data_IF_750352734535
#
_entry.id   IF_750352734535
#
_cell.length_a   1.000
_cell.length_b   1.000
_cell.length_c   1.000
_cell.angle_alpha   90.00
_cell.angle_beta   90.00
_cell.angle_gamma   90.00
#
_symmetry.space_group_name_H-M   'P 1'
#
loop_
_entity.id
_entity.type
_entity.pdbx_description
1 polymer ?
#
# COMPACT_ATOMS: atom_id res chain seq x y z
N UNK A 1 -14.25 9.94 -16.18
CA UNK A 1 -13.53 10.40 -15.57
C UNK A 1 -12.04 10.90 -16.63
N UNK A 2 -11.83 11.82 -16.30
CA UNK A 2 -10.54 12.36 -17.06
C UNK A 2 -9.11 11.60 -16.86
N UNK A 3 -8.88 11.13 -18.03
CA UNK A 3 -7.59 9.94 -18.18
C UNK A 3 -6.42 10.54 -17.94
N UNK A 4 -6.63 12.04 -17.88
CA UNK A 4 -5.25 12.94 -17.96
C UNK A 4 -4.55 13.64 -17.25
N UNK A 5 -4.90 13.09 -15.27
CA UNK A 5 -4.47 13.17 -14.80
C UNK A 5 -3.65 12.60 -13.45
N UNK A 6 -2.63 11.72 -14.00
CA UNK A 6 -1.97 10.45 -13.01
C UNK A 6 -1.29 10.75 -12.06
N UNK A 7 -1.63 10.81 -10.75
CA UNK A 7 -0.81 10.36 -9.57
C UNK A 7 0.30 9.90 -9.41
N UNK A 8 0.30 8.83 -10.06
CA UNK A 8 1.38 8.19 -10.03
C UNK A 8 1.84 7.25 -11.15
N UNK A 9 3.27 7.39 -12.07
CA UNK A 9 3.88 7.39 -13.25
C UNK A 9 4.57 6.00 -13.03
N UNK A 10 4.51 5.10 -13.51
CA UNK A 10 5.33 4.20 -13.45
C UNK A 10 5.99 3.39 -14.89
N UNK A 11 7.03 3.58 -15.35
CA UNK A 11 7.72 3.67 -16.34
C UNK A 11 8.39 2.35 -16.63
N UNK A 12 9.12 1.58 -17.39
CA UNK A 12 10.30 0.06 -17.74
C UNK A 12 10.94 -0.42 -16.09
N UNK A 13 9.70 -0.34 -14.99
CA UNK A 13 10.03 -0.59 -13.93
C UNK A 13 10.56 -2.21 -14.03
N UNK A 14 11.33 -2.60 -13.46
CA UNK A 14 11.84 -4.38 -13.34
C UNK A 14 12.63 -4.33 -11.96
N UNK A 15 12.44 -5.45 -10.98
CA UNK A 15 12.74 -5.65 -10.00
C UNK A 15 13.74 -6.55 -10.06
N UNK A 16 14.90 -7.29 -9.54
CA UNK A 16 15.87 -8.23 -10.08
C UNK A 16 16.06 -8.75 -8.27
N UNK A 17 16.44 -9.95 -7.62
CA UNK A 17 16.75 -10.17 -6.20
C UNK A 17 17.63 -11.44 -6.89
N UNK A 18 19.48 -10.72 -6.54
CA UNK A 18 20.30 -11.75 -6.81
C UNK A 18 19.81 -12.93 -5.61
N UNK A 19 20.35 -13.82 -6.54
CA UNK A 19 20.59 -15.18 -5.75
C UNK A 19 22.46 -15.35 -5.63
N UNK A 20 22.41 -15.69 -4.22
CA UNK A 20 23.82 -15.73 -3.94
C UNK A 20 24.12 -17.64 -3.54
N UNK A 21 25.60 -18.01 -3.98
CA UNK A 21 25.47 -18.74 -3.64
C UNK A 21 26.62 -19.97 -3.45
N UNK A 22 27.30 -20.87 -3.46
CA UNK A 22 28.78 -21.22 -3.10
C UNK A 22 29.41 -20.95 -1.24
N UNK A 23 30.74 -21.76 -0.82
CA UNK A 23 31.30 -20.54 -0.08
C UNK A 23 31.80 -19.30 0.04
N UNK A 24 31.97 -18.93 -1.01
CA UNK A 24 32.15 -17.45 -1.08
C UNK A 24 30.83 -16.47 -1.90
N UNK A 25 29.96 -16.93 -1.05
CA UNK A 25 28.71 -16.19 -1.66
C UNK A 25 28.91 -15.16 -2.48
N UNK A 26 29.09 -16.15 -4.02
CA UNK A 26 28.94 -15.67 -5.44
C UNK A 26 27.85 -15.35 -5.89
N UNK A 27 27.58 -14.45 -6.68
CA UNK A 27 26.07 -14.09 -7.06
C UNK A 27 25.95 -15.19 -8.52
N UNK A 28 25.48 -15.95 -8.41
CA UNK A 28 25.11 -17.45 -9.29
C UNK A 28 23.64 -17.12 -10.38
N UNK A 29 22.89 -15.92 -9.95
CA UNK A 29 21.27 -16.13 -10.90
C UNK A 29 20.78 -14.43 -10.17
N UNK A 30 19.45 -14.33 -10.64
CA UNK A 30 18.30 -13.70 -10.22
C UNK A 30 17.38 -14.53 -10.60
N UNK A 31 16.23 -13.46 -9.21
CA UNK A 31 14.72 -14.03 -9.69
C UNK A 31 14.43 -12.27 -10.22
N UNK A 32 14.01 -12.46 -11.44
CA UNK A 32 13.07 -10.80 -11.86
C UNK A 32 11.52 -11.30 -11.39
N UNK A 33 11.30 -10.77 -10.32
CA UNK A 33 10.15 -10.31 -9.60
C UNK A 33 9.58 -9.72 -9.97
N UNK A 34 9.67 -8.58 -11.15
CA UNK A 34 8.98 -7.16 -11.41
C UNK A 34 10.06 -7.28 -13.05
N UNK A 35 9.14 -7.41 -14.36
CA UNK A 35 9.88 -7.26 -15.28
C UNK A 35 9.26 -5.85 -16.47
N UNK A 36 9.73 -5.13 -16.19
CA UNK A 36 9.47 -3.98 -17.05
C UNK A 36 8.35 -3.77 -17.16
N UNK A 37 7.43 -3.28 -16.12
CA UNK A 37 5.99 -3.23 -15.84
C UNK A 37 6.19 -1.32 -16.09
N UNK A 38 4.99 -1.13 -16.84
CA UNK A 38 4.46 -0.04 -17.00
C UNK A 38 2.72 0.54 -16.92
N UNK A 39 2.90 1.44 -15.50
CA UNK A 39 1.24 1.66 -15.59
C UNK A 39 1.20 3.05 -14.83
N UNK A 40 0.09 3.95 -14.78
CA UNK A 40 -0.54 5.08 -14.18
C UNK A 40 -1.70 5.25 -13.19
N UNK A 41 -1.57 5.36 -12.36
CA UNK A 41 -2.79 5.38 -11.26
C UNK A 41 -3.49 6.78 -11.08
N UNK A 42 -4.37 6.94 -11.91
CA UNK A 42 -5.28 7.91 -12.06
C UNK A 42 -5.83 8.88 -10.63
N UNK A 43 -5.84 10.16 -10.28
CA UNK A 43 -6.24 10.79 -9.12
C UNK A 43 -7.55 9.86 -8.62
N UNK A 44 -7.88 9.88 -7.84
CA UNK A 44 -9.08 9.49 -6.97
C UNK A 44 -9.53 7.94 -7.42
N UNK A 45 -8.73 7.40 -8.39
CA UNK A 45 -9.28 6.22 -8.84
C UNK A 45 -8.85 4.74 -8.19
N UNK A 46 -9.38 3.35 -7.92
CA UNK A 46 -9.32 2.32 -7.51
C UNK A 46 -8.37 1.36 -8.85
N UNK A 47 -6.90 1.14 -8.80
CA UNK A 47 -6.56 0.34 -9.66
C UNK A 47 -6.35 -1.21 -9.16
N UNK A 48 -7.37 -2.00 -9.86
CA UNK A 48 -6.89 -3.57 -9.39
C UNK A 48 -5.62 -4.24 -10.17
N UNK A 49 -4.86 -4.54 -8.93
CA UNK A 49 -3.76 -5.47 -9.66
C UNK A 49 -4.06 -7.06 -9.24
N UNK A 50 -4.37 -7.86 -9.94
CA UNK A 50 -4.66 -9.83 -9.57
C UNK A 50 -3.47 -10.17 -10.61
N UNK A 51 -3.40 -11.66 -10.07
CA UNK A 51 -2.57 -12.36 -10.75
C UNK A 51 -1.80 -13.79 -9.40
N UNK A 52 -1.57 -14.58 -9.96
CA UNK A 52 -1.29 -15.67 -8.93
C UNK A 52 -0.22 -15.60 -8.18
N UNK A 53 -0.13 -16.51 -7.05
CA UNK A 53 0.85 -16.03 -6.09
C UNK A 53 2.08 -16.07 -6.89
N UNK A 54 3.22 -15.08 -6.38
CA UNK A 54 4.54 -15.14 -6.54
C UNK A 54 4.28 -14.33 -8.36
N UNK A 55 3.53 -13.76 -8.71
CA UNK A 55 3.69 -13.07 -10.05
C UNK A 55 4.20 -11.80 -9.91
N UNK A 56 4.72 -11.30 -8.47
CA UNK A 56 5.41 -9.68 -8.27
C UNK A 56 4.75 -9.39 -8.00
N UNK A 57 3.21 -9.14 -7.42
CA UNK A 57 2.37 -7.79 -7.26
C UNK A 57 2.90 -7.14 -5.78
N UNK A 58 3.50 -8.20 -4.63
CA UNK A 58 3.85 -7.41 -3.55
C UNK A 58 4.83 -6.78 -3.62
N UNK A 59 5.62 -7.30 -4.53
CA UNK A 59 6.95 -6.80 -5.04
C UNK A 59 6.63 -5.12 -5.70
N UNK A 60 5.78 -4.97 -6.84
CA UNK A 60 5.48 -4.31 -7.48
C UNK A 60 5.19 -2.99 -6.15
N UNK A 61 3.94 -3.09 -5.49
CA UNK A 61 4.02 -2.59 -4.20
C UNK A 61 5.05 -1.71 -3.21
N UNK A 62 5.54 -2.84 -2.87
CA UNK A 62 6.99 -2.47 -2.20
C UNK A 62 7.76 -1.88 -2.81
N UNK A 63 8.13 -1.67 -4.45
CA UNK A 63 9.02 -0.88 -4.80
C UNK A 63 8.62 0.50 -5.34
N UNK A 64 7.16 0.66 -5.51
CA UNK A 64 6.54 2.14 -4.98
C UNK A 64 6.37 2.53 -3.89
N UNK A 65 6.51 2.02 -2.83
CA UNK A 65 7.15 2.67 -1.36
C UNK A 65 8.19 3.19 -1.50
N UNK A 66 8.95 2.18 -2.11
CA UNK A 66 10.80 2.56 -2.36
C UNK A 66 11.41 1.81 -1.19
N UNK A 67 10.95 0.72 -0.43
CA UNK A 67 10.94 0.37 0.69
C UNK A 67 11.63 -1.01 0.80
N UNK A 68 12.22 -1.60 -0.41
CA UNK A 68 12.91 -3.27 -1.15
C UNK A 68 14.23 -3.01 -0.19
N UNK A 69 14.64 -2.08 -0.86
CA UNK A 69 16.03 -1.70 -0.88
C UNK A 69 16.96 -1.46 0.98
N UNK A 70 15.68 -1.18 1.67
CA UNK A 70 15.95 -1.00 3.52
C UNK A 70 16.29 -2.37 3.93
N UNK A 71 15.58 -3.29 3.03
CA UNK A 71 15.40 -5.13 3.82
C UNK A 71 16.02 -5.60 3.03
N UNK A 72 16.53 -5.26 1.13
CA UNK A 72 17.06 -6.14 0.70
C UNK A 72 18.31 -4.87 -0.44
N UNK A 73 19.48 -4.78 0.01
CA UNK A 73 20.64 -3.36 -0.48
C UNK A 73 21.08 -4.03 -1.66
N UNK A 74 20.92 -5.28 -1.91
CA UNK A 74 21.90 -5.74 -3.15
C UNK A 74 20.62 -6.25 -4.43
N UNK A 75 19.37 -5.66 -3.82
CA UNK A 75 18.28 -5.71 -5.37
C UNK A 75 18.56 -4.42 -5.88
N UNK A 76 18.57 -4.57 -7.74
CA UNK A 76 18.27 -3.89 -8.25
C UNK A 76 17.15 -3.89 -9.11
N UNK A 77 16.88 -2.39 -8.78
CA UNK A 77 15.49 -1.81 -9.08
C UNK A 77 15.92 -0.75 -10.11
N UNK A 78 15.04 -1.33 -11.71
CA UNK A 78 15.88 -0.32 -13.11
C UNK A 78 14.04 0.50 -12.96
N UNK A 79 14.00 1.34 -13.98
CA UNK A 79 12.92 2.17 -14.49
C UNK A 79 12.61 3.38 -13.43
N UNK A 80 11.50 3.89 -14.10
CA UNK A 80 11.18 5.33 -13.51
C UNK A 80 9.48 5.09 -12.22
N UNK A 81 9.75 5.88 -11.43
CA UNK A 81 8.27 5.70 -9.98
C UNK A 81 8.41 7.20 -10.05
N UNK A 82 7.50 7.66 -10.27
CA UNK A 82 7.29 9.32 -10.39
C UNK A 82 5.05 9.54 -9.68
N UNK A 83 5.46 10.58 -8.71
CA UNK A 83 4.21 10.78 -8.19
C UNK A 83 3.91 12.33 -8.80
N UNK A 84 2.65 12.96 -8.70
CA UNK A 84 2.47 13.88 -8.66
C UNK A 84 1.73 15.11 -7.78
N UNK A 85 2.62 15.61 -7.31
CA UNK A 85 1.95 16.52 -6.06
C UNK A 85 2.13 17.92 -6.40
N UNK A 86 0.72 18.77 -5.75
CA UNK A 86 0.58 20.07 -5.93
C UNK A 86 1.02 20.11 -7.70
N UNK A 87 0.78 19.35 -8.87
CA UNK A 87 1.17 19.60 -10.30
C UNK A 87 2.54 19.85 -10.57
N UNK A 88 3.76 19.40 -9.42
CA UNK A 88 5.00 18.66 -9.50
C UNK A 88 5.08 16.99 -9.79
N UNK A 89 6.29 16.73 -10.48
CA UNK A 89 6.84 15.45 -10.88
C UNK A 89 7.58 15.30 -10.09
N UNK A 90 7.28 14.14 -8.72
CA UNK A 90 8.75 14.04 -8.35
C UNK A 90 8.60 12.57 -8.39
N UNK A 91 10.81 12.80 -8.64
CA UNK A 91 11.12 11.08 -9.20
C UNK A 91 11.18 10.37 -8.21
N UNK A 92 10.22 9.59 -7.66
CA UNK A 92 11.09 8.44 -6.22
C UNK A 92 12.14 7.36 -6.56
N UNK A 93 12.32 6.84 -7.45
CA UNK A 93 13.52 6.23 -7.99
C UNK A 93 14.59 6.21 -7.67
N UNK A 94 14.60 8.16 -8.03
CA UNK A 94 16.15 8.46 -8.05
C UNK A 94 16.82 8.96 -6.52
N UNK A 95 15.67 9.06 -5.31
CA UNK A 95 15.68 9.59 -4.26
C UNK A 95 16.19 8.76 -3.30
N UNK A 96 17.71 9.58 -2.64
CA UNK A 96 18.23 8.91 -1.31
C UNK A 96 17.31 8.51 -0.34
N UNK A 97 17.56 7.82 0.81
CA UNK A 97 16.62 7.56 2.21
C UNK A 97 16.32 8.68 2.99
N UNK A 98 17.06 9.71 2.38
CA UNK A 98 17.43 10.98 3.00
C UNK A 98 16.39 12.34 2.72
N UNK A 99 15.95 11.93 1.01
CA UNK A 99 14.92 12.53 0.71
C UNK A 99 14.15 11.92 0.04
N UNK A 100 13.60 10.89 0.05
CA UNK A 100 12.52 10.50 0.28
C UNK A 100 11.46 10.12 1.79
N UNK A 101 12.11 11.24 2.64
CA UNK A 101 11.44 10.49 4.24
C UNK A 101 10.27 11.77 4.10
N UNK A 102 10.56 12.67 3.04
CA UNK A 102 9.11 13.73 3.50
C UNK A 102 7.74 13.26 2.15
N UNK A 103 8.00 12.33 1.26
CA UNK A 103 7.22 11.89 0.22
C UNK A 103 6.56 10.90 0.78
N UNK A 104 6.97 10.02 1.91
CA UNK A 104 6.39 8.70 2.62
C UNK A 104 4.79 8.98 3.04
N UNK A 105 4.47 10.39 3.52
CA UNK A 105 3.51 10.48 4.07
C UNK A 105 2.59 10.08 3.51
N UNK A 106 2.91 10.55 1.70
CA UNK A 106 1.52 10.56 0.84
C UNK A 106 1.30 9.43 0.35
N UNK A 107 2.45 8.68 0.39
CA UNK A 107 2.11 6.64 0.11
C UNK A 107 2.41 6.36 1.22
N UNK A 108 1.30 5.12 1.68
CA UNK A 108 0.86 4.25 2.58
C UNK A 108 0.33 3.33 2.07
N UNK A 109 1.06 1.94 2.84
CA UNK A 109 0.44 0.83 2.57
C UNK A 109 -0.27 -0.02 3.40
N UNK A 110 -1.66 -1.01 3.52
CA UNK A 110 -2.47 -1.62 3.98
C UNK A 110 -1.43 -3.01 4.00
N UNK A 111 -1.22 -3.42 4.62
CA UNK A 111 -0.57 -4.95 5.00
C UNK A 111 -1.51 -6.15 4.35
N UNK A 112 -1.15 -7.11 4.36
CA UNK A 112 -1.82 -8.41 3.47
C UNK A 112 -1.63 -9.45 5.49
N UNK A 113 -1.24 -9.03 6.15
CA UNK A 113 -1.52 -10.30 7.42
C UNK A 113 -1.30 -8.95 8.64
N UNK A 114 -2.80 -8.65 9.12
CA UNK A 114 -2.95 -7.70 10.36
C UNK A 114 -2.72 -8.03 11.56
N UNK A 115 -2.31 -9.62 12.02
CA UNK A 115 -1.50 -9.75 12.98
C UNK A 115 0.07 -9.71 13.21
N UNK A 116 1.06 -9.52 12.10
CA UNK A 116 2.22 -8.87 11.88
C UNK A 116 2.70 -7.52 11.69
N UNK A 117 1.75 -6.95 11.02
CA UNK A 117 1.53 -5.75 10.53
C UNK A 117 1.80 -4.58 11.65
N UNK A 118 0.99 -4.74 13.19
CA UNK A 118 0.76 -4.12 13.84
C UNK A 118 1.71 -4.57 15.50
N UNK A 119 2.26 -3.60 16.38
CA UNK A 119 3.24 -4.20 17.15
C UNK A 119 2.57 -4.30 18.37
N UNK A 120 2.69 -6.09 18.54
CA UNK A 120 1.28 -6.18 19.83
C UNK A 120 1.69 -5.97 21.34
N UNK A 121 2.99 -4.81 21.09
CA UNK A 121 3.06 -4.05 22.66
C UNK A 121 3.16 -2.77 22.75
N UNK A 122 2.29 -2.05 21.60
CA UNK A 122 1.51 -1.20 21.46
C UNK A 122 0.24 -1.01 22.24
N UNK A 123 -0.37 0.31 22.10
CA UNK A 123 -1.84 0.08 22.63
C UNK A 123 -2.52 0.84 21.21
N UNK A 124 -3.51 0.15 20.79
CA UNK A 124 -4.08 1.10 19.32
C UNK A 124 -3.93 2.55 18.86
N UNK A 125 -4.03 3.44 20.24
CA UNK A 125 -3.80 4.79 19.83
C UNK A 125 -2.56 5.43 19.32
N UNK A 126 -1.45 4.37 19.88
CA UNK A 126 0.06 4.76 19.36
C UNK A 126 0.08 4.11 18.65
N UNK A 127 -0.38 2.71 18.41
CA UNK A 127 -0.45 2.54 16.52
C UNK A 127 -0.49 3.59 15.67
N UNK A 128 -1.99 3.85 15.84
CA UNK A 128 -2.56 5.31 15.17
C UNK A 128 -1.70 6.07 15.00
N UNK A 129 -1.13 6.72 16.07
CA UNK A 129 -0.77 7.98 16.11
C UNK A 129 0.79 7.75 15.67
N UNK A 130 1.66 6.76 15.61
CA UNK A 130 3.20 6.50 15.30
C UNK A 130 3.47 7.61 14.20
N UNK A 131 2.65 7.12 12.96
CA UNK A 131 3.14 7.78 11.81
C UNK A 131 3.13 9.52 11.91
N UNK A 132 1.74 10.07 12.43
CA UNK A 132 2.01 11.00 12.78
C UNK A 132 3.29 11.74 13.60
N UNK A 133 3.64 11.22 14.79
CA UNK A 133 4.45 10.99 15.08
C UNK A 133 5.89 11.84 14.77
N UNK A 134 6.13 10.65 13.70
CA UNK A 134 7.19 10.89 12.43
C UNK A 134 7.18 11.83 11.41
N UNK A 135 5.68 11.93 10.42
CA UNK A 135 5.48 12.74 9.55
C UNK A 135 5.15 14.47 9.75
N UNK A 136 4.76 14.98 11.03
CA UNK A 136 3.60 15.60 11.44
C UNK A 136 4.47 16.75 12.33
N UNK A 137 4.41 18.06 12.68
CA UNK A 137 4.38 18.61 13.67
C UNK A 137 2.99 18.92 14.16
N UNK A 138 2.35 18.05 14.45
CA UNK A 138 1.00 18.23 14.91
C UNK A 138 1.03 18.34 16.09
N UNK A 139 0.62 19.14 16.78
CA UNK A 139 0.57 19.37 18.71
C UNK A 139 0.06 17.80 19.49
N UNK A 140 0.52 17.61 20.42
CA UNK A 140 -0.29 16.49 20.86
C UNK A 140 -2.09 16.28 20.91
N UNK A 141 -2.73 17.41 21.10
CA UNK A 141 -4.16 17.50 21.32
C UNK A 141 -4.54 17.28 19.78
N UNK A 142 -4.02 17.45 18.96
CA UNK A 142 -4.36 17.44 17.05
C UNK A 142 -4.06 16.39 16.76
N UNK A 143 -2.83 15.94 17.04
CA UNK A 143 -2.54 14.35 17.07
C UNK A 143 -3.63 13.02 17.62
N UNK A 144 -4.01 13.78 19.18
CA UNK A 144 -5.16 12.51 19.62
C UNK A 144 -6.83 13.02 18.79
N UNK A 145 -6.95 14.28 18.62
CA UNK A 145 -8.03 14.48 17.82
C UNK A 145 -8.30 13.47 16.82
N UNK A 146 -7.03 13.79 16.22
CA UNK A 146 -7.13 13.01 14.23
C UNK A 146 -7.05 11.70 14.76
N UNK A 147 -6.46 10.90 15.80
CA UNK A 147 -6.60 9.37 16.24
C UNK A 147 -7.95 8.96 16.83
N UNK A 148 -9.21 9.97 17.33
CA UNK A 148 -10.37 9.79 17.41
C UNK A 148 -11.12 10.09 16.37
N UNK A 149 -10.24 10.48 15.28
CA UNK A 149 -11.38 10.73 14.18
C UNK A 149 -11.36 9.96 13.03
N UNK A 150 -10.14 8.96 13.23
CA UNK A 150 -9.58 7.72 12.27
C UNK A 150 -10.63 6.72 13.09
N UNK A 151 -10.13 6.12 14.30
CA UNK A 151 -11.32 5.26 14.82
C UNK A 151 -12.63 5.76 14.62
N UNK A 152 -13.08 6.82 14.71
CA UNK A 152 -14.50 6.64 14.17
C UNK A 152 -14.49 6.29 12.72
N UNK A 153 -13.72 6.72 12.10
CA UNK A 153 -13.95 6.45 10.47
C UNK A 153 -14.01 5.06 10.24
N UNK A 154 -13.20 4.20 10.93
CA UNK A 154 -12.93 2.47 10.48
C UNK A 154 -13.74 1.97 11.63
N UNK A 155 -15.03 2.58 12.00
CA UNK A 155 -15.84 2.20 12.68
C UNK A 155 -15.26 1.75 13.99
N UNK A 156 -14.15 1.86 15.02
CA UNK A 156 -14.65 1.38 16.17
C UNK A 156 -14.22 2.43 17.19
N UNK A 157 -14.57 1.72 18.63
CA UNK A 157 -14.86 2.93 19.91
C UNK A 157 -13.61 3.56 20.30
N UNK A 158 -13.74 4.76 20.60
CA UNK A 158 -12.75 5.89 21.60
C UNK A 158 -12.32 4.84 23.11
N UNK A 159 -13.13 3.94 23.46
CA UNK A 159 -12.64 3.07 24.58
C UNK A 159 -11.90 1.97 23.78
N UNK A 160 -11.76 1.60 23.02
CA UNK A 160 -10.98 0.78 22.45
C UNK A 160 -10.00 1.06 21.67
N UNK A 161 -9.92 2.58 21.83
CA UNK A 161 -7.53 2.75 21.56
C UNK A 161 -6.78 2.56 23.04
N UNK A 162 -7.80 2.25 23.80
CA UNK A 162 -6.66 1.68 24.82
C UNK A 162 -6.21 0.04 25.07
N UNK A 163 -6.77 -0.02 24.17
CA UNK A 163 -6.50 -1.57 24.02
C UNK A 163 -5.03 -2.34 23.17
N UNK A 164 -5.07 -3.30 23.22
CA UNK A 164 -3.71 -3.85 22.48
C UNK A 164 -4.34 -4.41 21.68
N UNK A 165 -3.65 -5.09 20.33
CA UNK A 165 -3.85 -5.18 19.17
C UNK A 165 -4.48 -6.95 19.78
N UNK A 166 -3.81 -7.88 20.65
CA UNK A 166 -4.30 -8.82 20.29
C UNK A 166 -6.05 -9.25 21.38
N UNK A 167 -6.05 -8.08 21.92
CA UNK A 167 -7.54 -8.23 22.12
C UNK A 167 -8.85 -8.04 21.12
N UNK A 168 -8.00 -7.83 19.71
CA UNK A 168 -9.24 -7.53 18.27
C UNK A 168 -9.47 -8.83 17.87
N UNK A 169 -10.20 -9.04 16.97
CA UNK A 169 -10.30 -9.70 15.96
C UNK A 169 -9.63 -9.82 15.23
N UNK A 170 -9.67 -10.69 13.38
CA UNK A 170 -9.09 -10.00 12.99
C UNK A 170 -9.64 -8.77 11.97
N UNK A 171 -10.29 -8.97 11.57
CA UNK A 171 -11.65 -8.05 10.76
C UNK A 171 -11.15 -6.40 11.60
N UNK A 172 -11.12 -6.47 12.99
CA UNK A 172 -10.86 -5.28 13.93
C UNK A 172 -9.30 -4.95 14.02
N UNK A 173 -8.52 -5.74 13.66
CA UNK A 173 -7.27 -5.43 13.61
C UNK A 173 -6.60 -4.63 11.98
N UNK A 174 -7.21 -5.30 11.10
CA UNK A 174 -7.37 -5.24 9.68
C UNK A 174 -7.93 -3.31 9.85
N UNK A 175 -8.80 -3.07 10.87
CA UNK A 175 -9.56 -1.56 10.40
C UNK A 175 -8.26 -0.88 11.14
N UNK A 176 -7.46 -1.31 12.30
CA UNK A 176 -6.51 -0.27 12.88
C UNK A 176 -5.55 0.06 11.82
N UNK A 177 -5.26 -1.23 11.03
CA UNK A 177 -3.92 -0.88 10.11
C UNK A 177 -4.63 -0.56 8.94
N UNK A 178 -6.07 -0.18 8.35
CA UNK A 178 -6.31 0.65 7.73
C UNK A 178 -5.80 2.32 8.37
N UNK A 179 -6.70 2.49 9.55
CA UNK A 179 -6.56 3.98 10.39
C UNK A 179 -5.36 3.82 10.40
N UNK A 180 -4.32 3.28 10.84
CA UNK A 180 -2.38 4.03 10.73
C UNK A 180 -2.29 4.09 9.49
N UNK A 181 -2.62 3.52 8.27
CA UNK A 181 -2.51 3.91 6.82
C UNK A 181 -2.94 5.65 6.48
N UNK A 182 -4.12 6.04 7.05
CA UNK A 182 -4.85 7.32 6.64
C UNK A 182 -4.16 8.57 7.55
N UNK A 183 -3.39 7.73 8.44
CA UNK A 183 -3.28 8.94 9.98
C UNK A 183 -2.70 10.05 9.05
N UNK A 184 -1.88 10.01 8.03
CA UNK A 184 -0.95 11.07 8.01
C UNK A 184 -1.64 11.83 6.24
N UNK A 185 -3.01 11.44 5.88
CA UNK A 185 -3.79 12.16 5.24
C UNK A 185 -2.71 11.77 3.80
N UNK A 186 -2.86 10.22 3.23
CA UNK A 186 -2.10 10.09 1.90
C UNK A 186 -3.07 10.39 0.59
N UNK A 187 -2.32 10.60 -0.38
CA UNK A 187 -2.93 10.86 -1.47
C UNK A 187 -2.98 9.48 -2.29
N UNK A 188 -1.98 8.12 -1.85
CA UNK A 188 -2.15 6.69 -2.19
C UNK A 188 -2.37 6.30 -1.78
N UNK A 189 -2.60 5.13 -1.53
CA UNK A 189 -3.18 3.27 -0.33
C UNK A 189 -2.50 2.70 -1.79
N UNK A 190 -1.38 1.29 -0.78
CA UNK A 190 -1.16 0.48 -1.64
C UNK A 190 -2.00 -0.72 -0.83
N UNK A 191 -2.49 -1.45 -1.06
CA UNK A 191 -3.58 -2.26 -0.50
C UNK A 191 -3.31 -3.78 -0.98
N UNK A 192 -2.39 -4.28 -0.12
CA UNK A 192 -1.68 -5.32 -0.52
C UNK A 192 -2.41 -6.48 0.16
N UNK A 193 -3.16 -7.53 -0.76
CA UNK A 193 -4.36 -8.43 -0.72
C UNK A 193 -4.32 -7.97 1.20
N UNK A 194 -5.36 -6.95 0.95
CA UNK A 194 -6.13 -6.37 2.42
C UNK A 194 -6.99 -7.43 3.06
N UNK A 195 -7.65 -8.12 2.55
CA UNK A 195 -8.57 -8.96 3.02
C UNK A 195 -8.50 -10.95 3.21
N UNK A 196 -7.47 -11.00 2.41
CA UNK A 196 -7.47 -12.66 2.55
C UNK A 196 -6.83 -13.19 3.45
N UNK A 197 -6.53 -12.52 4.79
CA UNK A 197 -6.60 -13.69 5.73
C UNK A 197 -8.40 -13.43 6.42
N UNK A 198 -9.04 -13.01 5.62
CA UNK A 198 -10.57 -12.64 7.18
C UNK A 198 -11.01 -13.50 6.05
N UNK A 199 -12.30 -13.94 7.11
CA UNK A 199 -13.40 -14.63 6.74
C UNK A 199 -14.59 -13.93 5.38
N UNK A 200 -14.96 -14.34 4.85
CA UNK A 200 -15.56 -14.38 3.52
C UNK A 200 -16.80 -12.71 4.18
N UNK A 201 -17.68 -13.10 4.99
CA UNK A 201 -18.73 -12.06 5.22
C UNK A 201 -17.71 -10.25 6.35
N UNK A 202 -15.99 -10.56 6.65
CA UNK A 202 -15.57 -9.97 7.07
C UNK A 202 -14.77 -8.96 6.18
N UNK A 203 -14.64 -9.82 4.89
CA UNK A 203 -13.39 -9.18 3.62
C UNK A 203 -14.81 -8.53 2.80
N UNK A 204 -15.95 -8.66 3.08
CA UNK A 204 -16.75 -7.57 2.63
C UNK A 204 -17.48 -6.14 3.33
N UNK A 205 -17.26 -6.58 4.67
CA UNK A 205 -17.51 -5.36 5.43
C UNK A 205 -16.21 -4.25 5.22
N UNK A 206 -14.84 -5.29 5.15
CA UNK A 206 -13.53 -4.01 4.82
C UNK A 206 -13.51 -3.69 3.41
N UNK A 207 -13.94 -4.09 2.52
CA UNK A 207 -14.46 -3.86 1.18
C UNK A 207 -14.67 -2.79 1.11
N UNK A 208 -16.42 -2.71 1.33
CA UNK A 208 -17.15 -1.34 1.26
C UNK A 208 -16.30 -0.37 2.38
N UNK A 209 -15.92 -0.28 3.69
CA UNK A 209 -15.26 0.54 4.31
C UNK A 209 -14.46 1.48 3.09
N UNK A 210 -13.57 0.78 2.67
CA UNK A 210 -12.32 1.53 1.83
C UNK A 210 -12.98 1.92 0.81
N UNK A 211 -14.06 1.61 0.20
CA UNK A 211 -14.49 1.85 -0.66
C UNK A 211 -15.72 3.28 -0.46
N UNK A 212 -15.68 3.88 0.81
CA UNK A 212 -16.48 4.59 1.40
C UNK A 212 -15.53 5.56 1.63
N UNK A 213 -14.24 5.42 2.29
CA UNK A 213 -12.85 6.02 2.40
C UNK A 213 -12.77 6.63 1.23
N UNK A 214 -12.05 5.94 0.00
CA UNK A 214 -11.79 6.09 -1.22
C UNK A 214 -12.53 7.37 -1.70
N UNK A 215 -14.26 7.50 -1.52
CA UNK A 215 -15.00 8.63 -2.10
C UNK A 215 -14.89 9.65 -0.88
N UNK A 216 -15.27 9.43 0.27
CA UNK A 216 -15.05 10.12 0.95
C UNK A 216 -13.72 11.27 1.25
N UNK A 217 -12.48 10.62 1.09
CA UNK A 217 -11.37 11.33 1.20
C UNK A 217 -10.48 11.29 -0.04
N UNK A 218 -11.45 10.83 -1.25
CA UNK A 218 -10.41 11.02 -3.13
C UNK A 218 -9.39 10.37 -2.87
N UNK A 219 -9.32 9.26 -2.33
CA UNK A 219 -7.93 8.25 -2.40
C UNK A 219 -7.76 7.53 -3.73
N UNK A 220 -6.48 7.47 -4.15
CA UNK A 220 -6.22 6.83 -4.99
C UNK A 220 -5.58 5.13 -4.79
N UNK A 221 -6.05 4.24 -5.40
CA UNK A 221 -5.56 3.50 -4.48
C UNK A 221 -4.96 2.09 -5.59
N UNK A 222 -4.14 1.45 -5.24
CA UNK A 222 -3.66 0.40 -5.86
C UNK A 222 -3.86 -0.82 -4.81
N UNK A 223 -5.13 -1.42 -5.51
CA UNK A 223 -5.51 -3.12 -4.58
C UNK A 223 -5.21 -4.33 -5.31
N UNK A 224 -4.17 -5.21 -4.65
CA UNK A 224 -3.93 -6.69 -4.49
C UNK A 224 -4.53 -7.10 -4.35
N UNK A 225 -4.70 -7.92 -5.64
CA UNK A 225 -5.10 -9.35 -4.63
C UNK A 225 -5.44 -10.32 -5.56
N UNK A 226 -5.33 -11.81 -5.18
CA UNK A 226 -5.53 -13.01 -6.07
C UNK A 226 -6.94 -13.43 -6.64
N UNK A 227 -8.05 -12.72 -5.86
CA UNK A 227 -9.21 -12.79 -6.53
C UNK A 227 -9.95 -11.50 -7.20
N UNK A 228 -10.58 -11.90 -8.29
CA UNK A 228 -10.47 -11.12 -9.46
C UNK A 228 -12.36 -10.84 -9.11
N UNK A 229 -13.09 -11.78 -8.51
CA UNK A 229 -14.33 -11.01 -7.96
C UNK A 229 -14.63 -10.01 -7.23
N UNK A 230 -13.30 -10.02 -6.14
CA UNK A 230 -13.07 -8.89 -5.03
C UNK A 230 -12.52 -7.54 -5.72
N UNK A 231 -11.46 -7.79 -7.12
CA UNK A 231 -10.86 -6.75 -7.87
C UNK A 231 -11.63 -6.57 -8.58
N UNK A 232 -12.63 -6.57 -9.15
CA UNK A 232 -13.91 -6.09 -9.84
C UNK A 232 -14.83 -5.39 -9.31
N UNK A 233 -14.99 -5.86 -8.05
CA UNK A 233 -15.95 -4.88 -7.36
C UNK A 233 -15.65 -3.51 -6.44
N UNK A 234 -14.33 -3.65 -6.86
CA UNK A 234 -13.98 -2.12 -5.68
C UNK A 234 -13.02 -1.35 -6.67
N UNK A 235 -12.52 -1.83 -7.64
CA UNK A 235 -11.51 -1.31 -9.37
C UNK A 235 -12.21 -0.79 -9.87
N UNK A 236 -11.85 0.28 -10.10
CA UNK A 236 -12.43 0.74 -12.05
C UNK A 236 -11.55 0.42 -13.19
N UNK A 237 -10.73 0.10 -12.82
CA UNK A 237 -9.50 -0.42 -13.61
C UNK A 237 -8.64 -1.74 -13.10
N UNK A 238 -8.68 -2.73 -13.96
CA UNK A 238 -7.69 -4.16 -13.58
C UNK A 238 -6.20 -4.25 -14.62
N UNK A 239 -5.64 -4.54 -13.32
CA UNK A 239 -4.54 -5.02 -14.45
C UNK A 239 -4.09 -6.90 -13.88
N UNK A 240 -3.70 -7.03 -14.64
CA UNK A 240 -3.36 -8.49 -14.96
C UNK A 240 -1.98 -8.87 -14.57
N UNK A 241 -1.07 -9.32 -13.54
CA UNK A 241 0.54 -9.75 -13.28
C UNK A 241 0.50 -11.46 -13.45
N UNK A 242 1.68 -11.81 -14.32
CA UNK A 242 1.91 -13.26 -14.60
C UNK A 242 3.40 -12.75 -14.74
N UNK A 243 4.16 -13.91 -14.24
CA UNK A 243 5.57 -13.88 -13.95
C UNK A 243 6.37 -12.24 -14.09
N UNK A 244 6.09 -12.05 -13.02
CA UNK A 244 6.45 -10.49 -13.29
C UNK A 244 5.87 -9.22 -14.15
N UNK A 245 5.72 -9.83 -15.11
CA UNK A 245 4.76 -8.83 -15.94
C UNK A 245 3.15 -8.01 -16.20
N UNK A 246 3.11 -7.25 -16.04
CA UNK A 246 1.98 -6.57 -16.58
C UNK A 246 1.54 -7.12 -17.81
N UNK A 247 0.78 -8.46 -18.04
CA UNK A 247 0.04 -8.49 -19.32
C UNK A 247 -1.44 -7.82 -19.85
N UNK A 248 -1.82 -7.23 -19.01
CA UNK A 248 -3.39 -5.96 -19.57
C UNK A 248 -3.25 -5.17 -18.58
N UNK A 249 -4.15 -4.55 -18.81
CA UNK A 249 -4.81 -3.69 -17.82
C UNK A 249 -6.13 -3.18 -18.91
N UNK A 250 -7.54 -3.11 -18.06
CA UNK A 250 -8.29 -2.47 -18.54
C UNK A 250 -9.62 -2.63 -17.88
N UNK A 251 -10.66 -1.22 -17.96
CA UNK A 251 -11.49 -1.01 -17.73
C UNK A 251 -12.28 -1.81 -17.00
N UNK A 252 -13.38 -1.92 -15.81
CA UNK A 252 -13.91 -3.18 -14.90
C UNK A 252 -14.73 -3.47 -15.78
N UNK A 253 -15.42 -2.70 -16.58
CA UNK A 253 -16.72 -2.70 -17.10
C UNK A 253 -16.75 -3.39 -19.04
N UNK A 254 -15.49 -3.74 -19.22
CA UNK A 254 -15.09 -4.28 -20.53
C UNK A 254 -14.59 -5.56 -19.90
#
# INVERSE_FOLDING_TARGET
MNKENPILKIKDLSVDFPIFGGILQKQIGSVHAVRNVSLDLIRGETLGIVGESGSGKSTLGNAILNVIQLTAPDVKIQGDIKIVLNDQEIELSRLTRKEIKPYRQYIQMIFQDPYSSLNPRMLVKDIIKEPLDINTNLTFSEKNEKVNWLLNKVGLTLEQSNRYPHEFSGGQRQRIGIARALATDPEIIIADEPVSALDVSIQAQIINLMMDLQEELNLSIIFIAHDLSVVKHISSRVGVMYSGELVEIKDTGD
#
